data_IF_113954215503
#
_entry.id   IF_113954215503
#
_cell.length_a   1.000
_cell.length_b   1.000
_cell.length_c   1.000
_cell.angle_alpha   90.00
_cell.angle_beta   90.00
_cell.angle_gamma   90.00
#
_symmetry.space_group_name_H-M   'P 1'
#
loop_
_entity.id
_entity.type
_entity.pdbx_description
1 polymer ?
#
# COMPACT_ATOMS: atom_id res chain seq x y z
N UNK A 1 10.24 12.74 -6.24
CA UNK A 1 10.34 12.94 -7.13
C UNK A 1 9.16 12.64 -8.35
N UNK A 2 8.84 13.85 -8.60
CA UNK A 2 7.67 13.99 -9.52
C UNK A 2 8.05 12.87 -10.54
N UNK A 3 6.93 12.28 -10.99
CA UNK A 3 6.60 11.66 -12.20
C UNK A 3 7.02 11.89 -13.50
N UNK A 4 7.67 11.29 -14.55
CA UNK A 4 8.07 11.83 -15.52
C UNK A 4 7.00 12.03 -16.69
N UNK A 5 5.95 11.10 -16.47
CA UNK A 5 4.55 11.20 -17.05
C UNK A 5 3.83 12.08 -16.10
N UNK A 6 3.10 12.92 -16.35
CA UNK A 6 2.32 13.16 -15.19
C UNK A 6 0.95 12.32 -15.07
N UNK A 7 0.16 12.06 -16.13
CA UNK A 7 -0.68 10.79 -16.09
C UNK A 7 -0.74 9.26 -15.52
N UNK A 8 0.80 9.18 -14.99
CA UNK A 8 0.86 7.62 -15.05
C UNK A 8 0.72 7.13 -13.76
N UNK A 9 0.14 6.32 -13.97
CA UNK A 9 -1.14 5.73 -12.50
C UNK A 9 0.25 5.09 -11.37
N UNK A 10 1.77 4.88 -11.44
CA UNK A 10 2.16 4.32 -10.73
C UNK A 10 2.81 5.73 -10.05
N UNK A 11 3.00 6.75 -10.91
CA UNK A 11 3.19 7.94 -10.23
C UNK A 11 2.80 8.52 -9.47
N UNK A 12 1.26 8.82 -9.66
CA UNK A 12 -0.19 9.00 -8.83
C UNK A 12 0.16 8.30 -7.74
N UNK A 13 0.45 7.03 -7.82
CA UNK A 13 0.60 5.99 -6.06
C UNK A 13 1.51 6.40 -5.90
N UNK A 14 2.50 6.62 -6.05
CA UNK A 14 3.94 6.89 -4.88
C UNK A 14 3.65 8.50 -4.63
N UNK A 15 3.04 8.83 -5.61
CA UNK A 15 2.85 10.86 -4.67
C UNK A 15 1.63 10.15 -3.65
N UNK A 16 0.96 9.80 -3.64
CA UNK A 16 0.47 8.80 -2.42
C UNK A 16 1.34 8.21 -1.40
N UNK A 17 1.44 7.38 -1.33
CA UNK A 17 2.65 6.56 -0.67
C UNK A 17 3.96 6.17 -0.34
N UNK A 18 4.22 7.22 -1.37
CA UNK A 18 5.79 7.38 -1.54
C UNK A 18 6.86 7.66 -0.27
N UNK A 19 6.07 8.07 0.66
CA UNK A 19 7.20 8.06 1.79
C UNK A 19 6.93 6.64 2.80
N UNK A 20 8.34 6.29 3.40
CA UNK A 20 7.74 5.11 3.85
C UNK A 20 7.00 4.90 4.99
N UNK A 21 7.18 6.34 6.15
CA UNK A 21 6.51 6.41 7.37
C UNK A 21 4.62 6.19 6.70
N UNK A 22 4.42 6.71 5.68
CA UNK A 22 3.10 6.19 5.77
C UNK A 22 2.30 4.83 5.50
N UNK A 23 3.49 4.08 4.82
CA UNK A 23 3.91 2.34 5.18
C UNK A 23 3.40 2.08 6.55
N UNK A 24 4.23 2.63 7.40
CA UNK A 24 4.63 2.33 8.91
C UNK A 24 3.14 2.47 9.51
N UNK A 25 2.46 3.65 9.54
CA UNK A 25 1.30 4.28 10.02
C UNK A 25 0.11 3.75 9.66
N UNK A 26 -0.35 3.18 8.15
CA UNK A 26 -1.10 2.35 7.98
C UNK A 26 -0.73 1.17 8.18
N UNK A 27 0.26 0.48 8.32
CA UNK A 27 0.14 -0.82 9.26
C UNK A 27 0.30 -0.91 10.63
N UNK A 28 0.12 -0.26 11.27
CA UNK A 28 -0.15 0.43 12.64
C UNK A 28 -1.68 0.09 12.50
N UNK A 29 -2.39 1.46 11.97
CA UNK A 29 -4.44 1.91 11.97
C UNK A 29 -4.92 -0.32 11.76
N UNK A 30 -4.15 -0.65 10.08
CA UNK A 30 -4.89 -1.93 10.03
C UNK A 30 -4.58 -3.16 11.04
N UNK A 31 -3.62 -2.50 11.93
CA UNK A 31 -3.79 -3.91 13.17
C UNK A 31 -4.41 -3.34 14.20
N UNK A 32 -5.06 -2.51 14.23
CA UNK A 32 -6.19 -2.35 14.88
C UNK A 32 -4.96 -1.12 16.04
N UNK A 33 -4.52 -1.11 15.88
CA UNK A 33 -4.19 0.37 16.71
C UNK A 33 -4.43 1.81 16.38
N UNK A 34 -5.02 2.45 16.71
CA UNK A 34 -6.28 3.65 16.52
C UNK A 34 -5.29 4.30 17.51
N UNK A 35 -5.11 4.79 18.87
CA UNK A 35 -4.77 5.33 19.34
C UNK A 35 -3.69 6.47 19.28
N UNK A 36 -3.23 7.60 19.38
CA UNK A 36 -2.58 8.18 19.48
C UNK A 36 -1.10 7.63 19.88
N UNK A 37 -1.32 7.45 21.57
CA UNK A 37 -0.77 6.77 22.42
C UNK A 37 0.76 5.21 22.36
N UNK A 38 -0.94 4.42 21.56
CA UNK A 38 -0.64 3.28 21.12
C UNK A 38 0.69 3.45 19.90
N UNK A 39 0.28 4.14 18.82
CA UNK A 39 0.65 3.96 17.74
C UNK A 39 2.70 5.21 18.01
N UNK A 40 2.96 5.77 19.14
CA UNK A 40 3.84 6.38 19.14
C UNK A 40 4.60 5.57 20.05
N UNK A 41 4.00 4.41 21.06
CA UNK A 41 4.77 3.36 21.53
C UNK A 41 5.34 2.54 20.50
N UNK A 42 4.28 2.00 19.75
CA UNK A 42 4.80 0.73 18.71
C UNK A 42 6.20 1.51 17.54
N UNK A 43 5.88 2.70 17.26
CA UNK A 43 6.84 2.90 16.01
C UNK A 43 8.13 3.63 16.97
N UNK A 44 8.34 4.05 18.46
CA UNK A 44 9.06 4.43 18.95
C UNK A 44 9.44 5.95 18.09
N UNK A 45 8.18 6.76 18.45
CA UNK A 45 8.19 8.01 17.37
C UNK A 45 7.73 9.11 18.68
N UNK A 46 8.25 10.47 18.98
CA UNK A 46 7.73 11.73 19.22
C UNK A 46 6.42 11.60 19.10
N UNK A 47 5.21 11.91 19.72
CA UNK A 47 4.10 12.61 19.85
C UNK A 47 3.61 13.55 18.75
N UNK A 48 4.66 14.52 18.74
CA UNK A 48 4.29 15.78 17.37
C UNK A 48 5.06 15.25 16.06
N UNK A 49 5.76 14.06 16.16
CA UNK A 49 5.69 13.51 14.67
C UNK A 49 4.77 13.12 14.68
N UNK A 50 4.18 11.70 15.25
CA UNK A 50 3.16 10.95 15.04
C UNK A 50 1.92 11.55 14.05
N UNK A 51 1.50 12.70 15.29
CA UNK A 51 0.54 13.86 15.08
C UNK A 51 0.40 14.25 13.51
N UNK A 52 1.43 14.78 13.38
CA UNK A 52 1.74 15.39 12.06
C UNK A 52 1.70 14.48 11.20
N UNK A 53 2.58 13.65 11.48
CA UNK A 53 1.68 12.31 9.97
C UNK A 53 0.39 12.01 10.09
N UNK A 54 -0.24 11.86 10.72
CA UNK A 54 -1.87 11.74 11.09
C UNK A 54 -2.12 12.91 10.24
N UNK A 55 -2.00 13.79 10.48
CA UNK A 55 -2.94 14.85 9.91
C UNK A 55 -2.19 15.09 8.15
N UNK A 56 -0.77 14.59 8.10
CA UNK A 56 -0.77 14.66 6.53
C UNK A 56 -2.14 13.53 5.69
N UNK A 57 -2.08 11.92 6.51
CA UNK A 57 -3.01 11.17 6.29
C UNK A 57 -4.20 11.43 5.87
N UNK A 58 -4.57 12.12 7.14
CA UNK A 58 -6.04 12.93 7.08
C UNK A 58 -6.61 13.93 5.53
N UNK A 59 -5.35 14.95 5.45
CA UNK A 59 -5.26 15.78 4.14
C UNK A 59 -5.01 14.69 3.14
N UNK A 60 -4.73 13.44 3.46
CA UNK A 60 -4.63 12.61 1.69
C UNK A 60 -6.04 11.85 1.64
N UNK A 61 -6.64 11.72 2.78
CA UNK A 61 -7.76 10.85 3.09
C UNK A 61 -7.62 9.65 3.37
N UNK A 62 -6.77 9.39 3.84
CA UNK A 62 -5.95 8.10 3.80
C UNK A 62 -6.59 7.18 5.55
N UNK A 63 -6.52 8.41 6.27
CA UNK A 63 -6.99 8.77 7.49
C UNK A 63 -8.04 9.49 7.69
N UNK A 64 -9.56 9.45 8.89
CA UNK A 64 -9.94 10.06 9.35
C UNK A 64 -9.81 10.01 11.17
N UNK A 65 -10.12 10.87 11.90
CA UNK A 65 -10.01 10.90 13.19
C UNK A 65 -11.22 11.35 13.67
N UNK A 66 -11.66 10.01 14.39
CA UNK A 66 -13.15 9.78 15.31
C UNK A 66 -12.95 9.69 16.55
N UNK A 67 -13.58 10.21 17.35
CA UNK A 67 -13.42 9.77 18.87
C UNK A 67 -12.40 9.70 19.42
N UNK A 68 -11.04 10.27 19.06
CA UNK A 68 -10.03 10.54 19.75
C UNK A 68 -9.02 9.20 18.63
N UNK A 69 -9.56 8.34 18.03
CA UNK A 69 -8.97 7.32 17.24
C UNK A 69 -8.93 7.53 15.53
N UNK A 70 -7.86 6.99 15.38
CA UNK A 70 -7.77 7.08 13.67
C UNK A 70 -7.96 6.07 13.41
N UNK A 71 -8.85 5.81 12.06
CA UNK A 71 -9.56 5.48 11.49
C UNK A 71 -9.13 5.03 9.90
N UNK A 72 -8.74 4.17 9.52
CA UNK A 72 -8.69 4.32 8.10
C UNK A 72 -9.73 4.05 6.84
N UNK A 73 -9.50 4.95 6.01
CA UNK A 73 -10.49 5.08 4.69
C UNK A 73 -10.66 3.90 3.79
N UNK A 74 -11.91 4.02 3.31
CA UNK A 74 -11.77 3.31 1.92
C UNK A 74 -11.10 3.56 1.10
N UNK A 75 -10.18 4.56 1.01
CA UNK A 75 -8.77 4.76 0.40
C UNK A 75 -7.70 4.20 0.63
N UNK A 76 -7.44 4.49 1.73
CA UNK A 76 -6.41 3.49 3.00
C UNK A 76 -6.55 1.98 2.38
N UNK A 77 -7.62 1.23 2.55
CA UNK A 77 -8.18 -0.03 2.27
C UNK A 77 -7.63 -0.74 0.98
N UNK A 78 -7.37 0.50 0.14
CA UNK A 78 -7.06 0.19 -1.50
C UNK A 78 -5.41 0.12 -1.59
N UNK A 79 -5.12 0.52 -0.28
CA UNK A 79 -3.49 0.57 0.13
C UNK A 79 -2.42 -0.68 0.54
N UNK A 80 -3.60 -1.26 1.81
CA UNK A 80 -3.51 -2.38 2.07
C UNK A 80 -2.86 -3.61 1.40
N UNK A 81 -3.23 -4.00 0.11
CA UNK A 81 -2.74 -4.92 -1.04
C UNK A 81 -1.02 -4.60 -0.87
N UNK A 82 -0.73 -3.24 -1.22
CA UNK A 82 0.37 -3.10 -1.49
C UNK A 82 1.82 -3.55 -0.21
N UNK A 83 0.78 -3.05 0.60
CA UNK A 83 1.84 -3.49 2.25
C UNK A 83 1.88 -5.05 1.81
N UNK A 84 0.83 -5.64 1.71
CA UNK A 84 1.07 -7.05 2.19
C UNK A 84 1.82 -7.41 0.95
N UNK A 85 1.90 -7.22 -0.23
CA UNK A 85 3.09 -7.57 -1.33
C UNK A 85 4.52 -7.17 -1.19
N UNK A 86 4.56 -5.43 -0.49
CA UNK A 86 5.69 -5.28 -0.08
C UNK A 86 6.67 -6.52 1.11
N UNK A 87 5.85 -6.63 2.18
CA UNK A 87 6.37 -7.61 2.87
C UNK A 87 7.00 -8.80 2.63
N UNK A 88 5.73 -9.07 1.61
CA UNK A 88 6.31 -10.94 0.64
C UNK A 88 7.72 -10.61 0.13
N UNK A 89 7.43 -9.16 -0.74
CA UNK A 89 8.57 -9.34 -1.42
C UNK A 89 10.12 -8.99 -0.23
N UNK A 90 10.05 -8.58 0.35
CA UNK A 90 10.97 -8.11 1.70
C UNK A 90 11.53 -9.39 2.78
N UNK A 91 10.23 -10.83 2.17
CA UNK A 91 11.03 -12.27 2.74
C UNK A 91 11.67 -12.84 1.53
N UNK A 92 11.20 -12.18 0.52
CA UNK A 92 11.54 -12.72 -1.05
C UNK A 92 13.29 -13.85 -0.71
N UNK A 93 13.42 -14.69 -0.42
CA UNK A 93 14.59 -15.54 -0.89
C UNK A 93 15.06 -15.70 0.81
N UNK A 94 14.60 -15.00 1.61
CA UNK A 94 14.76 -15.83 3.32
C UNK A 94 14.44 -16.91 3.35
N UNK A 95 15.56 -18.01 4.71
CA UNK A 95 14.67 -19.00 4.95
C UNK A 95 13.72 -18.57 5.89
N UNK A 96 12.48 -19.51 6.25
CA UNK A 96 11.52 -19.08 7.07
C UNK A 96 11.65 -18.61 8.74
N UNK A 97 12.84 -19.18 9.13
CA UNK A 97 13.71 -18.78 10.24
C UNK A 97 14.62 -17.50 10.20
N UNK A 98 14.34 -17.05 8.88
CA UNK A 98 14.80 -15.65 8.72
C UNK A 98 14.05 -14.71 8.60
N UNK A 99 12.63 -14.63 8.61
CA UNK A 99 11.81 -13.79 8.32
C UNK A 99 11.37 -13.13 9.84
N UNK A 100 11.54 -11.74 9.83
CA UNK A 100 11.21 -10.73 11.37
C UNK A 100 9.76 -11.32 11.31
N UNK A 101 8.73 -10.68 9.93
CA UNK A 101 7.74 -10.38 10.36
C UNK A 101 6.92 -11.26 8.76
N UNK A 102 6.05 -11.82 9.10
CA UNK A 102 5.01 -12.88 8.60
C UNK A 102 3.72 -12.55 8.04
N UNK A 103 2.96 -12.28 6.93
CA UNK A 103 1.53 -12.40 7.33
C UNK A 103 1.20 -13.93 7.56
N UNK A 104 -0.10 -14.18 8.10
CA UNK A 104 -0.78 -14.93 8.89
C UNK A 104 -2.19 -15.11 8.64
N UNK A 105 -2.73 -16.08 8.39
CA UNK A 105 -3.94 -16.56 8.17
C UNK A 105 -4.42 -16.21 9.92
N UNK A 106 -5.16 -15.72 10.52
CA UNK A 106 -5.49 -15.51 11.86
C UNK A 106 -6.28 -16.82 12.31
N UNK A 107 -7.20 -18.00 11.43
CA UNK A 107 -7.77 -18.81 12.24
C UNK A 107 -6.79 -20.22 11.95
N UNK A 108 -5.63 -19.78 11.08
CA UNK A 108 -4.95 -21.44 10.80
C UNK A 108 -3.75 -21.05 11.47
N UNK A 109 -3.45 -19.92 11.33
CA UNK A 109 -1.75 -19.65 11.88
C UNK A 109 -0.59 -19.93 10.88
N UNK A 110 -1.31 -20.36 9.60
CA UNK A 110 -0.48 -20.26 8.78
C UNK A 110 -0.01 -19.32 7.96
N UNK A 111 1.08 -19.56 7.57
CA UNK A 111 2.15 -18.32 6.57
C UNK A 111 1.04 -17.77 5.11
N UNK A 112 0.84 -16.80 4.59
CA UNK A 112 0.25 -16.34 3.72
C UNK A 112 1.15 -15.41 2.74
N UNK A 113 1.21 -16.28 1.34
CA UNK A 113 2.18 -15.72 0.18
C UNK A 113 0.96 -14.67 -1.07
N UNK A 114 1.19 -13.45 -0.74
CA UNK A 114 -0.38 -12.65 -1.04
C UNK A 114 0.06 -12.93 -2.73
N UNK A 115 -0.92 -13.12 -3.86
CA UNK A 115 -0.99 -13.04 -4.59
C UNK A 115 -1.50 -11.88 -6.06
N UNK A 116 -1.24 -11.25 -6.44
CA UNK A 116 -2.46 -10.21 -7.27
C UNK A 116 -3.18 -11.19 -8.68
N UNK A 117 -4.72 -10.98 -8.06
CA UNK A 117 -5.66 -11.84 -9.12
C UNK A 117 -6.69 -10.59 -9.53
N UNK A 118 -7.15 -10.57 -10.54
CA UNK A 118 -8.11 -10.01 -11.48
C UNK A 118 -9.24 -10.55 -10.77
N UNK A 119 -9.74 -9.86 -9.93
CA UNK A 119 -11.38 -9.61 -9.24
C UNK A 119 -12.40 -9.56 -10.41
N UNK A 120 -12.43 -10.04 -11.26
CA UNK A 120 -13.44 -10.58 -12.47
C UNK A 120 -13.24 -11.49 -12.82
N UNK A 121 -11.98 -12.03 -12.80
CA UNK A 121 -11.99 -13.40 -13.87
C UNK A 121 -11.60 -14.31 -12.88
N UNK A 122 -10.75 -14.02 -11.23
CA UNK A 122 -9.95 -14.66 -10.36
C UNK A 122 -8.67 -15.17 -10.99
N UNK A 123 -8.27 -14.82 -12.18
CA UNK A 123 -7.02 -15.19 -12.69
C UNK A 123 -5.59 -14.56 -12.39
N UNK A 124 -5.23 -15.41 -11.58
CA UNK A 124 -3.22 -14.29 -11.61
C UNK A 124 -2.63 -13.78 -12.52
N UNK A 125 -1.98 -12.48 -12.27
CA UNK A 125 -2.35 -11.44 -13.35
C UNK A 125 -0.78 -10.93 -12.83
N UNK A 126 -0.59 -11.48 -11.93
CA UNK A 126 1.42 -11.18 -11.49
C UNK A 126 2.37 -12.42 -12.36
N UNK A 127 1.60 -13.00 -13.28
CA UNK A 127 2.42 -13.97 -14.12
C UNK A 127 2.77 -12.99 -15.76
N UNK A 128 3.23 -14.13 -16.53
CA UNK A 128 3.09 -13.54 -17.59
C UNK A 128 2.11 -13.32 -18.49
N UNK A 129 1.69 -13.13 -20.00
CA UNK A 129 0.27 -12.60 -20.46
C UNK A 129 -0.38 -11.52 -19.82
N UNK A 130 -0.04 -10.62 -19.39
CA UNK A 130 -0.65 -9.67 -19.30
C UNK A 130 0.63 -8.22 -19.77
N UNK A 131 -0.70 -6.92 -20.16
CA UNK A 131 0.76 -6.05 -20.54
C UNK A 131 -0.13 -5.16 -20.37
N UNK A 132 0.25 -4.07 -19.55
CA UNK A 132 0.10 -2.17 -19.78
C UNK A 132 -0.40 -1.81 -21.32
N UNK A 133 -1.83 -1.38 -21.20
CA UNK A 133 -1.98 -0.58 -22.27
C UNK A 133 -2.36 0.84 -22.17
N UNK A 134 -2.36 1.57 -23.26
CA UNK A 134 -2.85 3.48 -22.88
C UNK A 134 -4.36 2.89 -22.89
N UNK A 135 -4.79 3.69 -21.43
CA UNK A 135 -5.88 3.79 -21.09
C UNK A 135 -6.87 5.39 -22.04
N UNK A 136 -8.23 5.09 -21.81
CA UNK A 136 -9.07 5.81 -22.92
C UNK A 136 -8.32 7.45 -22.39
N UNK A 137 -7.81 8.00 -21.55
CA UNK A 137 -7.57 9.05 -21.24
C UNK A 137 -6.15 9.10 -20.88
N UNK A 138 -5.37 8.41 -21.94
CA UNK A 138 -3.84 8.41 -21.79
C UNK A 138 -3.15 9.47 -23.00
N UNK A 139 -2.62 10.37 -22.24
CA UNK A 139 -1.61 11.46 -22.86
C UNK A 139 -1.24 11.05 -23.89
N UNK A 140 -0.60 11.75 -25.07
CA UNK A 140 0.33 11.60 -26.01
C UNK A 140 1.50 10.61 -26.01
N UNK A 141 2.19 11.27 -24.78
CA UNK A 141 3.51 10.10 -24.59
C UNK A 141 2.99 9.42 -23.90
N UNK A 142 2.00 8.49 -23.30
CA UNK A 142 1.71 7.14 -22.93
C UNK A 142 1.03 6.16 -23.98
N UNK A 143 0.26 7.29 -24.74
CA UNK A 143 -0.24 6.19 -25.92
C UNK A 143 1.19 6.20 -27.16
N UNK A 144 2.04 6.78 -26.93
CA UNK A 144 3.40 6.30 -27.97
C UNK A 144 4.07 5.11 -27.61
N UNK A 145 4.20 5.33 -26.21
CA UNK A 145 4.73 4.09 -25.22
C UNK A 145 3.99 2.78 -25.18
N UNK A 146 2.54 2.89 -24.69
CA UNK A 146 1.66 1.55 -24.43
C UNK A 146 0.73 1.64 -25.58
N UNK A 147 0.94 1.32 -27.24
CA UNK A 147 -0.22 1.60 -27.91
C UNK A 147 -1.22 0.13 -27.71
N UNK A 148 -2.65 0.79 -28.25
CA UNK A 148 -3.57 -0.37 -27.61
C UNK A 148 -3.15 -1.46 -28.82
N UNK A 149 -2.96 -2.09 -27.90
CA UNK A 149 -2.72 -4.01 -28.69
C UNK A 149 -2.11 -4.09 -29.38
N UNK A 150 -0.53 -4.95 -28.82
CA UNK A 150 -0.11 -5.65 -29.76
C UNK A 150 -0.62 -7.36 -29.63
#
# INVERSE_FOLDING_TARGET
MAPRIADCPLGRAIALIGSWWVLELLHEAFDGRSRLDEVCRNLDLPPQVVRERIDDLVQRGLLIVRDDRVVPTDLAHRVRPVLLILAALGNAGLAPAERGLVLVDRATGAEVEPVVVDRRTGRRVDTEGFTFAAGPAASVTLRARYPAGA
#
